data_IF_807816342245
#
_entry.id   IF_807816342245
#
_cell.length_a   1.000
_cell.length_b   1.000
_cell.length_c   1.000
_cell.angle_alpha   90.00
_cell.angle_beta   90.00
_cell.angle_gamma   90.00
#
_symmetry.space_group_name_H-M   'P 1'
#
loop_
_entity.id
_entity.type
_entity.pdbx_description
1 polymer ?
#
# COMPACT_ATOMS: atom_id res chain seq x y z
N UNK A 1 6.46 -5.48 5.95
CA UNK A 1 6.77 -6.65 5.37
C UNK A 1 6.56 -6.07 4.10
N UNK A 2 5.61 -5.59 3.04
CA UNK A 2 5.60 -5.24 2.20
C UNK A 2 6.24 -4.08 1.61
N UNK A 3 6.63 -3.04 2.28
CA UNK A 3 7.51 -1.75 1.86
C UNK A 3 9.06 -2.41 2.68
N UNK A 4 9.12 -3.28 3.15
CA UNK A 4 10.40 -3.64 3.48
C UNK A 4 11.45 -4.82 2.68
N UNK A 5 10.53 -4.84 1.47
CA UNK A 5 11.02 -6.06 0.58
C UNK A 5 10.58 -7.40 0.42
N UNK A 6 9.64 -7.65 1.67
CA UNK A 6 9.26 -8.85 1.66
C UNK A 6 8.02 -9.24 1.06
N UNK A 7 7.43 -8.78 -0.13
CA UNK A 7 6.61 -8.81 -1.48
C UNK A 7 5.45 -9.75 -0.45
N UNK A 8 5.80 -11.13 -0.79
CA UNK A 8 4.93 -12.41 -0.92
C UNK A 8 4.20 -12.21 0.49
N UNK A 9 4.94 -12.11 1.87
CA UNK A 9 4.58 -11.69 3.11
C UNK A 9 3.13 -10.75 2.67
N UNK A 10 3.80 -9.54 3.01
CA UNK A 10 2.98 -8.60 2.37
C UNK A 10 2.09 -8.45 1.63
N UNK A 11 1.72 -9.24 0.94
CA UNK A 11 1.08 -9.22 -0.42
C UNK A 11 0.12 -10.06 0.43
N UNK A 12 0.31 -11.78 0.75
CA UNK A 12 -0.71 -12.68 1.06
C UNK A 12 -1.60 -11.74 2.80
N UNK A 13 -0.68 -10.83 3.75
CA UNK A 13 -1.60 -10.01 4.60
C UNK A 13 -2.53 -9.34 4.02
N UNK A 14 -2.45 -8.37 2.75
CA UNK A 14 -3.79 -7.53 2.15
C UNK A 14 -4.28 -8.64 1.69
N UNK A 15 -4.22 -9.40 1.07
CA UNK A 15 -5.05 -10.94 0.56
C UNK A 15 -6.00 -11.23 1.63
N UNK A 16 -5.69 -11.74 2.90
CA UNK A 16 -6.46 -12.16 4.05
C UNK A 16 -7.53 -11.21 4.45
N UNK A 17 -7.29 -9.46 4.24
CA UNK A 17 -7.66 -8.62 4.80
C UNK A 17 -8.87 -8.87 3.45
N UNK A 18 -9.00 -9.35 2.62
CA UNK A 18 -10.18 -9.58 1.51
C UNK A 18 -10.42 -8.30 1.12
N UNK A 19 -9.69 -7.81 0.46
CA UNK A 19 -9.38 -6.73 -0.54
C UNK A 19 -10.01 -7.01 -1.86
N UNK A 20 -9.61 -8.00 -2.39
CA UNK A 20 -9.87 -8.72 -3.43
C UNK A 20 -11.61 -9.15 -3.58
N UNK A 21 -12.67 -8.95 -2.37
CA UNK A 21 -13.94 -9.11 -1.91
C UNK A 21 -14.91 -7.91 -1.47
N UNK A 22 -13.90 -7.17 -1.09
CA UNK A 22 -14.46 -5.83 -0.11
C UNK A 22 -13.55 -4.71 -0.56
N UNK A 23 -13.34 -3.69 -1.59
CA UNK A 23 -12.54 -3.10 -1.79
C UNK A 23 -12.74 -1.82 -0.31
N UNK A 24 -13.93 -1.53 -0.23
CA UNK A 24 -14.69 -0.97 1.12
C UNK A 24 -13.79 -0.75 2.61
N UNK A 25 -13.59 -2.63 2.74
CA UNK A 25 -13.26 -2.88 3.76
C UNK A 25 -11.73 -2.02 4.31
N UNK A 26 -10.81 -2.51 3.08
CA UNK A 26 -9.65 -1.90 3.05
C UNK A 26 -9.39 -0.07 3.83
N UNK A 27 -10.44 0.13 2.54
CA UNK A 27 -10.12 1.62 3.09
C UNK A 27 -10.81 2.29 4.78
N UNK A 28 -11.58 1.45 4.69
CA UNK A 28 -11.51 1.54 6.37
C UNK A 28 -10.75 1.28 7.44
N UNK A 29 -10.16 0.13 6.99
CA UNK A 29 -8.85 0.05 7.78
C UNK A 29 -7.80 0.71 7.62
N UNK A 30 -7.98 1.49 6.60
CA UNK A 30 -6.72 2.63 6.29
C UNK A 30 -7.20 3.64 7.24
N UNK A 31 -8.64 4.48 7.35
CA UNK A 31 -9.39 5.06 7.90
C UNK A 31 -8.92 5.35 9.37
N UNK A 32 -9.12 3.75 9.78
CA UNK A 32 -8.43 3.86 11.15
C UNK A 32 -7.36 3.83 11.83
N UNK A 33 -6.03 3.24 10.87
CA UNK A 33 -5.17 3.90 10.87
C UNK A 33 -4.26 5.05 11.11
N UNK A 34 -4.98 5.55 10.23
CA UNK A 34 -4.67 7.40 9.71
C UNK A 34 -5.11 8.04 10.66
N UNK A 35 -6.21 8.10 11.73
CA UNK A 35 -7.33 7.92 12.91
C UNK A 35 -5.86 7.89 14.01
N UNK A 36 -5.91 6.77 14.35
CA UNK A 36 -4.76 6.07 15.06
C UNK A 36 -3.43 6.58 15.65
N UNK A 37 -3.15 6.64 14.27
CA UNK A 37 -1.51 7.23 13.80
C UNK A 37 -1.69 8.86 14.18
N UNK A 38 -3.26 9.54 14.03
CA UNK A 38 -3.51 11.32 14.30
C UNK A 38 -2.20 11.41 15.69
N UNK A 39 -1.39 12.74 15.16
CA UNK A 39 -0.75 13.28 16.19
C UNK A 39 0.73 12.24 16.51
N UNK A 40 0.48 11.11 15.91
CA UNK A 40 2.25 10.40 16.32
C UNK A 40 3.18 10.39 15.57
N UNK A 41 4.08 11.34 15.31
CA UNK A 41 5.53 11.37 14.75
C UNK A 41 6.06 9.50 14.42
N UNK A 42 5.41 9.41 13.05
CA UNK A 42 6.20 8.04 13.10
C UNK A 42 7.46 7.63 11.58
N UNK A 43 8.20 7.34 12.50
CA UNK A 43 9.17 7.85 11.25
C UNK A 43 9.45 6.69 9.78
N UNK A 44 9.55 7.72 9.28
CA UNK A 44 9.61 6.61 7.52
C UNK A 44 11.04 6.10 7.72
N UNK A 45 11.01 4.81 7.68
CA UNK A 45 12.66 4.28 7.04
C UNK A 45 12.93 4.39 5.59
N UNK A 46 14.10 4.65 5.51
CA UNK A 46 15.03 4.68 3.94
C UNK A 46 13.89 3.71 3.63
N UNK A 47 14.52 2.27 3.68
CA UNK A 47 13.90 1.10 3.58
C UNK A 47 12.64 1.13 2.72
N UNK A 48 11.85 2.02 3.34
CA UNK A 48 10.70 1.43 3.06
C UNK A 48 10.51 2.70 1.20
N UNK A 49 10.99 3.90 1.34
CA UNK A 49 10.90 4.52 0.37
C UNK A 49 11.83 3.81 -0.80
N UNK A 50 12.60 3.09 -0.21
CA UNK A 50 13.90 2.80 -1.77
C UNK A 50 13.14 1.54 -2.23
N UNK A 51 11.92 0.37 -1.46
CA UNK A 51 11.09 -0.74 -2.18
C UNK A 51 9.98 -0.11 -3.06
N UNK A 52 9.83 0.92 -2.09
CA UNK A 52 8.36 1.82 -2.80
C UNK A 52 9.46 2.35 -4.51
N UNK A 53 10.44 2.80 -4.64
CA UNK A 53 10.84 3.55 -5.68
C UNK A 53 11.23 1.97 -6.73
N UNK A 54 11.68 1.16 -6.09
CA UNK A 54 11.87 -0.15 -7.07
C UNK A 54 10.68 -0.49 -7.08
N UNK A 55 9.83 -0.97 -7.12
CA UNK A 55 8.27 -1.24 -7.24
C UNK A 55 7.94 -0.02 -8.68
N UNK A 56 8.37 0.37 -7.95
CA UNK A 56 7.51 1.80 -9.04
C UNK A 56 8.21 1.67 -10.48
N UNK A 57 9.64 1.54 -10.51
CA UNK A 57 10.39 1.07 -11.76
C UNK A 57 9.31 0.08 -12.63
N UNK A 58 8.75 -0.74 -11.92
CA UNK A 58 9.09 -2.53 -12.47
C UNK A 58 7.36 -2.38 -12.59
N UNK A 59 6.43 -1.19 -12.25
CA UNK A 59 4.91 -1.48 -12.68
C UNK A 59 4.59 -0.56 -13.77
N UNK A 60 4.49 -1.54 -15.12
CA UNK A 60 3.71 -1.36 -16.81
C UNK A 60 2.36 -0.18 -16.43
N UNK A 61 1.44 -0.73 -15.35
CA UNK A 61 0.58 -0.09 -15.29
C UNK A 61 0.19 1.36 -15.79
N UNK A 62 -0.47 1.37 -16.69
CA UNK A 62 -0.98 3.09 -17.19
C UNK A 62 -1.18 3.71 -16.35
N UNK A 63 -0.76 4.99 -16.05
CA UNK A 63 -0.71 5.83 -14.96
C UNK A 63 -2.50 6.69 -14.97
N UNK A 64 -2.84 6.25 -16.38
CA UNK A 64 -3.95 7.41 -16.85
C UNK A 64 -5.45 6.38 -16.26
N UNK A 65 -5.24 5.41 -15.88
CA UNK A 65 -6.78 4.52 -15.50
C UNK A 65 -6.56 4.90 -13.95
N UNK A 66 -6.66 6.13 -13.53
CA UNK A 66 -6.81 6.58 -12.18
C UNK A 66 -8.38 5.71 -11.51
N UNK A 67 -9.12 5.73 -12.04
CA UNK A 67 -10.19 5.19 -11.81
C UNK A 67 -10.50 3.31 -11.37
N UNK A 68 -9.63 2.87 -12.13
CA UNK A 68 -9.89 1.36 -12.31
C UNK A 68 -8.68 0.59 -10.84
N UNK A 69 -9.02 -0.19 -9.80
CA UNK A 69 -8.73 -0.57 -9.06
C UNK A 69 -7.84 -1.70 -9.67
N UNK A 70 -6.68 -1.68 -10.74
CA UNK A 70 -6.04 -2.89 -11.47
C UNK A 70 -5.60 -3.60 -10.45
N UNK A 71 -5.76 -4.97 -10.33
CA UNK A 71 -5.53 -6.50 -9.50
C UNK A 71 -3.66 -6.17 -9.55
N UNK A 72 -2.91 -5.76 -11.09
CA UNK A 72 -1.75 -5.31 -11.02
C UNK A 72 -1.00 -4.35 -10.10
N UNK A 73 -1.82 -3.39 -10.09
CA UNK A 73 -1.15 -1.78 -9.18
C UNK A 73 -1.31 -1.80 -7.98
N UNK A 74 -2.58 -2.68 -7.83
CA UNK A 74 -2.98 -2.42 -6.21
C UNK A 74 -2.54 -2.77 -4.82
N UNK A 75 -1.13 -2.91 -4.87
CA UNK A 75 -0.22 -3.67 -3.78
C UNK A 75 0.57 -2.05 -4.26
N UNK A 76 0.73 -1.95 -4.49
CA UNK A 76 1.65 -0.45 -5.10
C UNK A 76 1.43 0.60 -4.65
N UNK A 77 -0.07 0.56 -4.68
CA UNK A 77 -1.38 1.69 -4.46
C UNK A 77 -1.41 2.02 -3.03
N UNK A 78 -1.26 0.44 -2.08
CA UNK A 78 -1.23 0.22 -0.72
C UNK A 78 0.25 0.88 -0.01
N UNK A 79 1.17 -0.15 -0.96
CA UNK A 79 2.34 0.89 -0.59
C UNK A 79 2.71 2.39 -0.24
N UNK A 80 2.40 2.53 -1.63
CA UNK A 80 1.74 4.61 -2.24
C UNK A 80 1.36 5.00 -0.64
N UNK A 81 0.06 4.78 0.01
CA UNK A 81 -0.79 5.21 1.10
C UNK A 81 -0.04 5.06 2.29
N UNK A 82 0.94 3.93 2.53
CA UNK A 82 1.68 3.15 3.68
C UNK A 82 2.89 4.69 3.88
N UNK A 83 3.31 4.70 2.31
CA UNK A 83 4.68 5.86 2.71
C UNK A 83 4.54 7.26 2.88
N UNK A 84 3.30 7.72 2.07
CA UNK A 84 3.06 9.13 2.03
C UNK A 84 1.87 9.21 3.44
N UNK A 85 1.55 8.85 3.89
CA UNK A 85 0.20 8.65 4.96
C UNK A 85 0.72 8.54 5.94
N UNK A 86 2.16 7.79 6.13
CA UNK A 86 3.46 7.70 7.67
C UNK A 86 3.87 9.09 7.32
#
# INVERSE_FOLDING_TARGET
>A
MLCRGEQAVGRAYLDMLGWRESPTKLDGCWRQIKISLHGIAVARLPVYTATYQEIRAAITCLRNNIGRRCKLCFYFRQMQKFVYMI
#
